data_IF_823758540019
#
_entry.id   IF_823758540019
#
_cell.length_a   1.000
_cell.length_b   1.000
_cell.length_c   1.000
_cell.angle_alpha   90.00
_cell.angle_beta   90.00
_cell.angle_gamma   90.00
#
_symmetry.space_group_name_H-M   'P 1'
#
loop_
_entity.id
_entity.type
_entity.pdbx_description
1 polymer ?
#
# COMPACT_ATOMS: atom_id res chain seq x y z
N UNK A 1 39.15 35.17 -14.94
CA UNK A 1 38.03 34.54 -15.39
C UNK A 1 38.00 33.32 -14.96
N UNK A 2 37.25 33.33 -13.37
CA UNK A 2 37.34 32.06 -12.92
C UNK A 2 36.09 31.19 -13.85
N UNK A 3 36.48 29.64 -14.00
CA UNK A 3 35.28 28.80 -15.10
C UNK A 3 34.53 28.70 -14.29
N UNK A 4 33.23 28.88 -14.91
CA UNK A 4 31.74 28.58 -14.18
C UNK A 4 31.94 26.89 -13.96
N UNK A 5 31.61 26.72 -13.18
CA UNK A 5 31.53 25.07 -12.47
C UNK A 5 30.11 24.86 -13.24
N UNK A 6 30.38 23.75 -13.46
CA UNK A 6 28.85 23.18 -14.19
C UNK A 6 27.56 22.69 -12.88
N UNK A 7 27.38 23.68 -12.77
CA UNK A 7 26.08 22.75 -11.63
C UNK A 7 25.57 21.60 -12.46
N UNK A 8 25.75 20.49 -12.26
CA UNK A 8 24.91 18.96 -12.51
C UNK A 8 23.27 19.24 -11.87
N UNK A 9 22.96 20.02 -12.29
CA UNK A 9 21.63 19.92 -12.92
C UNK A 9 21.13 18.88 -13.10
N UNK A 10 20.77 18.00 -12.00
CA UNK A 10 20.89 16.18 -12.41
C UNK A 10 19.65 16.45 -13.50
N UNK A 11 20.42 15.82 -14.81
CA UNK A 11 19.51 15.08 -15.84
C UNK A 11 18.77 13.96 -15.27
N UNK A 12 18.17 13.78 -14.75
CA UNK A 12 17.35 12.36 -14.64
C UNK A 12 16.72 11.56 -15.74
N UNK A 13 17.36 10.38 -15.94
CA UNK A 13 17.26 9.41 -17.31
C UNK A 13 15.84 9.45 -17.32
N UNK A 14 15.32 8.89 -18.46
CA UNK A 14 13.99 8.08 -18.46
C UNK A 14 13.59 6.74 -17.71
N UNK A 15 14.49 6.43 -17.33
CA UNK A 15 14.77 5.10 -16.67
C UNK A 15 13.91 5.55 -15.19
N UNK A 16 15.25 6.34 -14.60
CA UNK A 16 15.17 6.76 -13.46
C UNK A 16 13.36 7.36 -13.03
N UNK A 17 12.99 7.99 -14.16
CA UNK A 17 11.43 8.78 -14.06
C UNK A 17 10.41 8.01 -14.04
N UNK A 18 10.69 6.84 -14.87
CA UNK A 18 9.40 5.98 -14.76
C UNK A 18 9.74 5.01 -13.35
N UNK A 19 10.98 4.59 -12.51
CA UNK A 19 11.00 3.97 -11.22
C UNK A 19 10.17 4.64 -10.63
N UNK A 20 10.51 6.62 -10.29
CA UNK A 20 9.54 7.14 -9.42
C UNK A 20 8.31 7.20 -9.61
N UNK A 21 7.82 7.43 -10.88
CA UNK A 21 6.22 7.42 -11.11
C UNK A 21 5.32 5.86 -10.67
N UNK A 22 6.18 4.80 -10.68
CA UNK A 22 6.16 3.55 -10.27
C UNK A 22 6.06 3.43 -8.85
N UNK A 23 7.01 4.00 -8.48
CA UNK A 23 6.65 3.70 -6.46
C UNK A 23 5.72 4.42 -6.05
N UNK A 24 5.82 5.82 -6.55
CA UNK A 24 4.46 7.32 -5.95
C UNK A 24 3.26 6.53 -6.69
N UNK A 25 3.03 5.57 -7.56
CA UNK A 25 1.56 4.95 -8.24
C UNK A 25 1.51 3.86 -7.05
N UNK A 26 2.50 3.29 -6.48
CA UNK A 26 2.02 1.94 -5.44
C UNK A 26 1.99 2.63 -4.40
N UNK A 27 2.45 3.80 -3.94
CA UNK A 27 2.48 3.94 -2.41
C UNK A 27 1.50 5.00 -2.37
N UNK A 28 0.60 5.44 -3.34
CA UNK A 28 -0.64 6.29 -3.53
C UNK A 28 -1.04 4.99 -3.26
N UNK A 29 -1.68 4.21 -4.26
CA UNK A 29 -2.99 2.98 -4.59
C UNK A 29 -2.78 2.49 -2.93
N UNK A 30 -1.39 2.54 -2.16
CA UNK A 30 -1.83 1.60 -0.84
C UNK A 30 -1.95 2.15 0.18
N UNK A 31 -1.71 3.93 0.12
CA UNK A 31 -2.42 4.57 0.92
C UNK A 31 -4.25 4.28 0.76
N UNK A 32 -4.14 4.75 -0.02
CA UNK A 32 -6.12 4.77 -0.67
C UNK A 32 -6.48 3.01 -0.17
N UNK A 33 -6.09 2.56 -0.18
CA UNK A 33 -6.83 1.31 0.30
C UNK A 33 -6.57 0.54 1.71
N UNK A 34 -5.66 1.25 2.48
CA UNK A 34 -5.78 1.19 4.05
C UNK A 34 -6.88 1.91 4.37
N UNK A 35 -7.38 2.41 4.23
CA UNK A 35 -8.81 3.15 4.73
C UNK A 35 -10.05 2.13 4.00
N UNK A 36 -10.36 1.93 3.24
CA UNK A 36 -11.38 0.73 2.87
C UNK A 36 -11.17 -0.54 3.74
N UNK A 37 -9.91 -0.98 3.65
CA UNK A 37 -9.38 -2.23 4.29
C UNK A 37 -10.05 -2.46 6.02
N UNK A 38 -9.23 -0.89 6.48
CA UNK A 38 -9.46 -0.93 7.99
C UNK A 38 -10.69 -0.63 8.16
N UNK A 39 -11.70 -0.11 7.44
CA UNK A 39 -12.99 -0.24 7.50
C UNK A 39 -13.84 -1.39 7.34
N UNK A 40 -13.43 -2.69 6.55
CA UNK A 40 -13.77 -3.78 6.75
C UNK A 40 -13.48 -4.73 7.95
N UNK A 41 -11.86 -4.35 8.34
CA UNK A 41 -11.39 -4.85 9.44
C UNK A 41 -12.41 -4.20 11.16
N UNK A 42 -12.45 -3.16 10.71
CA UNK A 42 -13.63 -2.57 12.07
C UNK A 42 -14.89 -2.88 11.81
N UNK A 43 -15.73 -2.90 11.03
CA UNK A 43 -16.88 -3.20 10.96
C UNK A 43 -17.24 -5.13 11.54
N UNK A 44 -16.20 -6.03 10.62
CA UNK A 44 -16.13 -7.32 10.93
C UNK A 44 -15.59 -7.63 12.36
N UNK A 45 -14.81 -6.50 12.99
CA UNK A 45 -15.07 -7.08 14.46
C UNK A 45 -16.36 -6.72 15.04
N UNK A 46 -16.69 -5.28 15.17
CA UNK A 46 -17.93 -4.79 15.92
C UNK A 46 -19.18 -5.71 15.43
N UNK A 47 -19.42 -7.03 14.17
CA UNK A 47 -20.29 -7.63 13.94
C UNK A 47 -20.04 -8.74 14.66
N UNK A 48 -18.83 -9.32 14.54
CA UNK A 48 -18.72 -10.49 15.26
C UNK A 48 -19.13 -10.32 16.66
N UNK A 49 -19.18 -9.33 17.49
CA UNK A 49 -19.49 -8.88 18.90
C UNK A 49 -20.92 -8.94 18.67
N UNK A 50 -22.01 -9.56 18.03
CA UNK A 50 -23.46 -9.17 18.41
C UNK A 50 -23.87 -10.70 17.66
N UNK A 51 -25.32 -10.80 17.99
CA UNK A 51 -25.84 -12.05 18.23
C UNK A 51 -26.18 -12.51 16.35
N UNK A 52 -25.21 -13.96 16.33
CA UNK A 52 -24.85 -14.08 14.58
C UNK A 52 -25.30 -15.83 15.09
N UNK A 53 -25.89 -15.91 13.89
CA UNK A 53 -25.93 -17.69 13.59
C UNK A 53 -24.67 -18.07 13.35
N UNK A 54 -24.30 -19.30 13.31
CA UNK A 54 -23.42 -20.32 13.26
C UNK A 54 -22.16 -19.88 11.74
N UNK A 55 -23.32 -19.56 10.34
CA UNK A 55 -22.89 -19.36 9.15
C UNK A 55 -22.34 -17.84 9.20
N UNK A 56 -23.17 -17.14 9.53
CA UNK A 56 -22.67 -15.61 9.83
C UNK A 56 -21.65 -15.50 10.37
N UNK A 57 -21.42 -16.07 11.47
CA UNK A 57 -19.91 -15.87 12.24
C UNK A 57 -19.08 -16.25 11.20
N UNK A 58 -19.28 -17.25 10.81
CA UNK A 58 -18.29 -18.01 9.58
C UNK A 58 -17.75 -16.97 8.61
N UNK A 59 -18.37 -16.61 8.25
CA UNK A 59 -19.10 -15.31 6.97
C UNK A 59 -17.69 -14.01 7.90
N UNK A 60 -18.11 -14.03 8.33
CA UNK A 60 -17.31 -12.04 9.36
C UNK A 60 -16.19 -13.00 9.60
N UNK A 61 -15.74 -14.31 10.21
CA UNK A 61 -14.18 -14.51 10.39
C UNK A 61 -13.50 -14.70 9.15
N UNK A 62 -14.40 -15.08 7.62
CA UNK A 62 -13.47 -15.27 6.50
C UNK A 62 -13.29 -14.19 6.12
N UNK A 63 -14.45 -12.88 6.08
CA UNK A 63 -14.05 -11.68 5.96
C UNK A 63 -12.90 -10.93 6.36
N UNK A 64 -12.83 -10.93 7.66
CA UNK A 64 -11.97 -10.39 8.84
C UNK A 64 -10.26 -10.84 8.34
N UNK A 65 -10.37 -12.16 8.38
CA UNK A 65 -9.03 -12.44 7.98
C UNK A 65 -8.70 -12.66 6.70
N UNK A 66 -9.25 -12.43 5.43
CA UNK A 66 -9.37 -11.99 4.16
C UNK A 66 -8.69 -10.56 3.81
N UNK A 67 -9.50 -9.83 4.72
CA UNK A 67 -8.89 -8.13 5.02
C UNK A 67 -7.47 -7.98 5.56
N UNK A 68 -7.45 -8.52 6.53
CA UNK A 68 -6.51 -8.34 6.83
C UNK A 68 -5.49 -8.90 6.04
N UNK A 69 -5.50 -10.08 5.32
CA UNK A 69 -3.98 -10.84 4.69
C UNK A 69 -4.21 -9.86 3.64
N UNK A 70 -4.76 -9.38 2.91
CA UNK A 70 -4.65 -8.04 2.03
C UNK A 70 -4.03 -7.03 2.16
N UNK A 71 -3.99 -6.57 3.19
CA UNK A 71 -3.90 -5.62 3.91
C UNK A 71 -2.20 -6.09 4.30
N UNK A 72 -1.71 -6.77 4.31
CA UNK A 72 -0.53 -7.33 4.09
C UNK A 72 0.45 -7.42 3.24
N UNK A 73 -0.62 -7.99 2.26
CA UNK A 73 -0.36 -8.14 0.60
C UNK A 73 0.31 -6.86 0.69
N UNK A 74 -0.41 -5.48 0.76
CA UNK A 74 -0.40 -4.44 0.24
C UNK A 74 1.10 -3.68 1.02
N UNK A 75 1.40 -4.25 2.54
CA UNK A 75 2.46 -3.55 2.77
C UNK A 75 3.49 -4.12 2.23
N UNK A 76 3.77 -5.56 2.24
CA UNK A 76 5.04 -6.48 1.26
C UNK A 76 5.18 -5.98 -0.33
N UNK A 77 4.49 -5.11 -0.91
CA UNK A 77 4.54 -4.93 -2.21
C UNK A 77 5.09 -3.54 -1.90
N UNK A 78 4.67 -2.83 -1.40
CA UNK A 78 5.42 -1.53 -0.86
C UNK A 78 6.40 -1.65 -0.38
N UNK A 79 7.08 -2.65 0.30
CA UNK A 79 8.20 -2.19 0.90
C UNK A 79 9.39 -3.44 -0.07
N UNK A 80 8.68 -4.47 -0.99
CA UNK A 80 9.77 -4.62 -2.20
C UNK A 80 10.17 -3.09 -2.97
N UNK A 81 8.98 -2.54 -3.39
CA UNK A 81 9.43 -1.31 -4.33
C UNK A 81 10.20 -0.52 -3.60
N UNK A 82 10.63 -0.53 -2.60
CA UNK A 82 11.01 0.49 -1.75
C UNK A 82 12.91 0.00 -2.12
N UNK A 83 13.34 -1.19 -1.88
CA UNK A 83 14.35 -1.82 -1.99
C UNK A 83 15.44 -1.66 -3.50
N UNK A 84 14.36 -1.69 -4.91
CA UNK A 84 14.87 -1.01 -5.72
C UNK A 84 15.58 0.16 -5.86
N UNK A 85 16.87 -0.03 -6.26
CA UNK A 85 17.61 1.89 -6.34
C UNK A 85 17.07 2.24 -7.24
N UNK A 86 17.11 4.06 -7.12
CA UNK A 86 16.53 4.82 -8.11
C UNK A 86 16.72 4.73 -9.58
#
# INVERSE_FOLDING_TARGET
>A
MAAISPSVSAIRTPLERASRDKTTFISTISHELRTPLNGIVGLSRILLDTDLTAEQEKYLKTIHVSAVTLGNIFNDIIDMDKMEPP
#
